data_IF_606003550882
#
_entry.id   IF_606003550882
#
_cell.length_a   1.000
_cell.length_b   1.000
_cell.length_c   1.000
_cell.angle_alpha   90.00
_cell.angle_beta   90.00
_cell.angle_gamma   90.00
#
_symmetry.space_group_name_H-M   'P 1'
#
loop_
_entity.id
_entity.type
_entity.pdbx_description
1 polymer ?
#
# COMPACT_ATOMS: atom_id res chain seq x y z
N UNK A 1 35.58 -14.95 49.98
CA UNK A 1 35.26 -14.43 48.90
C UNK A 1 34.29 -15.21 47.91
N UNK A 2 34.72 -16.64 47.65
CA UNK A 2 34.04 -17.27 46.49
C UNK A 2 32.40 -16.59 47.26
N UNK A 3 31.88 -16.76 48.10
CA UNK A 3 30.49 -16.66 48.19
C UNK A 3 29.61 -15.53 47.57
N UNK A 4 30.64 -14.10 47.72
CA UNK A 4 30.11 -12.53 47.19
C UNK A 4 30.35 -12.65 45.61
N UNK A 5 31.63 -12.87 44.77
CA UNK A 5 31.93 -13.44 43.65
C UNK A 5 30.34 -13.63 42.95
N UNK A 6 29.67 -15.20 43.68
CA UNK A 6 28.97 -15.63 42.76
C UNK A 6 27.49 -14.76 43.38
N UNK A 7 27.21 -14.28 44.45
CA UNK A 7 25.71 -13.76 44.99
C UNK A 7 25.77 -12.03 43.68
N UNK A 8 27.28 -11.87 43.42
CA UNK A 8 27.37 -10.60 42.60
C UNK A 8 26.96 -11.07 40.96
N UNK A 9 27.96 -11.94 40.52
CA UNK A 9 27.05 -12.53 39.11
C UNK A 9 25.44 -12.90 38.83
N UNK A 10 25.00 -13.37 39.72
CA UNK A 10 23.82 -13.60 40.12
C UNK A 10 22.76 -12.55 39.92
N UNK A 11 23.06 -11.27 40.78
CA UNK A 11 22.83 -9.83 40.79
C UNK A 11 22.59 -9.12 39.24
N UNK A 12 24.12 -9.20 38.82
CA UNK A 12 24.26 -9.29 37.14
C UNK A 12 22.89 -9.95 36.33
N UNK A 13 23.18 -11.08 36.54
CA UNK A 13 22.19 -11.85 34.95
C UNK A 13 20.67 -11.29 35.86
N UNK A 14 20.21 -11.25 36.33
CA UNK A 14 19.06 -10.96 37.19
C UNK A 14 18.74 -9.10 36.67
N UNK A 15 19.94 -8.52 36.46
CA UNK A 15 19.55 -6.82 36.05
C UNK A 15 19.33 -7.04 34.49
N UNK A 16 20.00 -8.35 33.93
CA UNK A 16 20.40 -7.95 32.47
C UNK A 16 18.62 -8.65 32.31
N UNK A 17 18.35 -9.46 33.02
CA UNK A 17 16.85 -10.20 32.83
C UNK A 17 15.72 -9.21 32.59
N UNK A 18 15.75 -8.39 33.73
CA UNK A 18 14.96 -7.16 33.87
C UNK A 18 15.06 -6.22 32.49
N UNK A 19 16.45 -5.51 32.16
CA UNK A 19 16.74 -4.54 31.16
C UNK A 19 16.10 -5.26 29.80
N UNK A 20 15.99 -6.66 29.53
CA UNK A 20 15.46 -7.36 27.94
C UNK A 20 14.54 -7.54 28.39
N UNK A 21 13.61 -7.70 29.86
CA UNK A 21 12.23 -8.09 29.58
C UNK A 21 11.69 -6.19 29.39
N UNK A 22 12.38 -5.25 29.99
CA UNK A 22 11.67 -3.97 29.67
C UNK A 22 11.38 -3.58 27.95
N UNK A 23 12.70 -3.74 27.39
CA UNK A 23 12.46 -3.72 26.06
C UNK A 23 11.74 -4.80 24.87
N UNK A 24 11.66 -5.58 25.74
CA UNK A 24 10.18 -6.81 24.55
C UNK A 24 9.07 -6.58 24.99
N UNK A 25 8.75 -5.80 26.68
CA UNK A 25 7.84 -4.88 26.93
C UNK A 25 7.36 -3.70 25.89
N UNK A 26 8.56 -3.15 26.02
CA UNK A 26 8.25 -1.50 25.00
C UNK A 26 8.31 -1.60 23.68
N UNK A 27 9.04 -2.78 22.56
CA UNK A 27 9.13 -3.24 21.61
C UNK A 27 7.76 -4.20 21.02
N UNK A 28 7.04 -4.66 21.64
CA UNK A 28 5.90 -5.31 21.23
C UNK A 28 4.50 -4.64 21.14
N UNK A 29 4.10 -3.51 20.84
CA UNK A 29 2.92 -3.10 20.30
C UNK A 29 3.49 -1.94 19.79
N UNK A 30 4.47 -0.99 19.40
CA UNK A 30 4.57 -0.23 17.97
C UNK A 30 5.09 -1.03 16.98
N UNK A 31 3.99 -1.75 15.94
CA UNK A 31 4.31 -1.47 14.37
C UNK A 31 5.15 0.28 14.10
N UNK A 32 5.89 0.30 13.91
CA UNK A 32 6.59 1.81 13.47
C UNK A 32 5.76 2.43 12.50
N UNK A 33 4.37 2.70 13.38
CA UNK A 33 3.67 3.76 12.31
C UNK A 33 5.24 4.65 11.57
N UNK A 34 5.76 4.97 10.52
CA UNK A 34 6.62 5.55 9.64
C UNK A 34 7.51 4.99 9.58
N UNK A 35 7.39 4.04 7.99
CA UNK A 35 8.78 3.56 7.63
C UNK A 35 8.39 4.20 6.04
N UNK A 36 7.49 4.75 5.82
CA UNK A 36 7.41 5.59 4.36
C UNK A 36 8.69 6.98 4.29
N UNK A 37 9.54 7.08 5.23
CA UNK A 37 10.82 8.18 5.59
C UNK A 37 11.97 7.69 5.54
N UNK A 38 12.13 6.32 4.82
CA UNK A 38 13.21 5.90 5.25
C UNK A 38 13.73 5.89 3.87
N UNK A 39 14.67 6.70 2.63
CA UNK A 39 15.08 6.36 1.63
C UNK A 39 15.29 5.05 0.66
N UNK A 40 15.62 4.21 1.70
CA UNK A 40 16.21 2.59 1.04
C UNK A 40 15.33 1.42 1.34
N UNK A 41 13.74 1.56 1.35
CA UNK A 41 12.95 0.68 0.73
C UNK A 41 13.36 0.02 -0.37
N UNK A 42 13.29 -1.40 -0.29
CA UNK A 42 13.78 -2.49 -1.39
C UNK A 42 12.10 -2.20 -2.04
N UNK A 43 12.29 -3.16 -3.51
CA UNK A 43 10.51 -2.74 -4.34
C UNK A 43 9.85 -4.09 -3.78
N UNK A 44 10.38 -4.94 -3.04
CA UNK A 44 9.76 -5.48 -2.16
C UNK A 44 8.98 -5.18 -0.79
N UNK A 45 9.57 -4.22 -0.11
CA UNK A 45 8.96 -3.35 0.74
C UNK A 45 7.83 -2.84 0.79
N UNK A 46 7.98 -2.28 -0.56
CA UNK A 46 7.06 -1.07 -1.04
C UNK A 46 6.16 -2.19 -1.33
N UNK A 47 5.50 -3.24 -1.64
CA UNK A 47 4.19 -4.00 -2.09
C UNK A 47 4.12 -4.45 -0.77
N UNK A 48 5.01 -5.08 0.29
CA UNK A 48 5.09 -5.29 1.55
C UNK A 48 3.77 -4.21 2.06
N UNK A 49 4.59 -3.24 2.54
CA UNK A 49 3.34 -2.13 3.08
C UNK A 49 2.15 -1.57 2.28
N UNK A 50 2.14 -1.91 1.16
CA UNK A 50 1.05 -1.68 0.04
C UNK A 50 0.01 -3.00 0.67
N UNK A 51 0.02 -3.86 0.85
CA UNK A 51 -0.58 -4.98 1.57
C UNK A 51 -1.53 -4.94 2.70
N UNK A 52 -0.05 -4.55 3.54
CA UNK A 52 -0.19 -4.59 4.73
C UNK A 52 -1.51 -3.41 5.23
N UNK A 53 -1.40 -1.99 4.15
CA UNK A 53 -1.57 -1.14 4.72
C UNK A 53 -3.26 -0.93 4.11
N UNK A 54 -3.68 -1.91 3.17
CA UNK A 54 -4.81 -1.64 2.16
C UNK A 54 -5.33 -2.94 2.90
N UNK A 55 -5.60 -3.81 3.61
CA UNK A 55 -5.94 -4.54 4.71
C UNK A 55 -6.24 -4.23 6.11
N UNK A 56 -5.18 -3.43 6.41
CA UNK A 56 -5.37 -2.44 7.46
C UNK A 56 -6.43 -1.29 7.66
N UNK A 57 -6.70 -0.72 5.97
CA UNK A 57 -7.50 0.21 5.55
C UNK A 57 -6.60 1.57 6.19
N UNK A 58 -5.37 1.62 6.43
CA UNK A 58 -4.63 2.96 6.42
C UNK A 58 -4.22 3.49 4.60
N UNK A 59 -5.39 4.31 4.74
CA UNK A 59 -5.53 5.15 3.26
C UNK A 59 -4.29 5.80 3.02
N UNK A 60 -3.71 7.24 3.87
CA UNK A 60 -2.45 7.21 3.80
C UNK A 60 -1.17 6.51 3.90
N UNK A 61 -0.78 5.33 3.87
CA UNK A 61 -0.17 4.76 3.42
C UNK A 61 -0.48 4.27 2.12
N UNK A 62 -1.66 3.58 1.67
CA UNK A 62 -1.46 2.86 0.39
C UNK A 62 -1.46 3.91 -0.36
N UNK A 63 -2.12 5.34 -0.11
CA UNK A 63 -1.60 6.27 -1.16
C UNK A 63 0.20 7.00 -1.51
N UNK A 64 0.82 6.44 -0.34
CA UNK A 64 2.18 6.56 -0.47
C UNK A 64 3.17 5.55 -1.33
N UNK A 65 1.90 4.57 -1.30
CA UNK A 65 2.97 3.10 -1.75
C UNK A 65 2.93 3.58 -3.79
N UNK A 66 1.81 4.22 -4.44
CA UNK A 66 1.94 4.57 -5.49
C UNK A 66 2.24 5.53 -6.00
N UNK A 67 2.72 5.70 -7.27
CA UNK A 67 3.90 6.65 -8.01
C UNK A 67 2.95 7.78 -8.38
N UNK A 68 3.20 8.81 -8.22
CA UNK A 68 2.57 10.32 -8.45
C UNK A 68 2.43 10.54 -9.93
N UNK A 69 3.32 9.71 -10.77
CA UNK A 69 3.17 9.51 -12.12
C UNK A 69 1.79 9.69 -12.69
N UNK A 70 1.25 7.95 -11.78
CA UNK A 70 -0.31 8.14 -12.04
C UNK A 70 -1.58 9.21 -12.12
N UNK A 71 -0.90 10.55 -11.27
CA UNK A 71 -1.72 11.28 -11.96
C UNK A 71 -1.47 12.60 -13.13
N UNK A 72 -0.64 11.97 -13.93
CA UNK A 72 -0.18 12.50 -15.33
C UNK A 72 -0.34 11.93 -16.46
N UNK A 73 -1.20 12.58 -17.24
CA UNK A 73 -1.79 11.84 -18.31
C UNK A 73 -0.81 11.72 -19.27
N UNK A 74 0.43 12.48 -19.47
CA UNK A 74 1.77 11.77 -20.25
C UNK A 74 2.42 10.64 -19.83
N UNK A 75 2.34 10.15 -18.67
CA UNK A 75 2.75 9.37 -17.72
C UNK A 75 2.18 8.21 -18.21
N UNK A 76 0.40 8.58 -17.80
CA UNK A 76 -0.31 7.23 -18.21
C UNK A 76 -0.34 6.81 -19.41
N UNK A 77 -0.16 7.81 -20.13
CA UNK A 77 -0.33 7.07 -21.95
C UNK A 77 1.05 6.39 -22.37
N UNK A 78 2.44 6.90 -21.16
CA UNK A 78 3.47 6.15 -21.14
C UNK A 78 3.34 4.24 -20.64
N UNK A 79 2.51 4.66 -19.33
CA UNK A 79 2.58 3.41 -19.23
C UNK A 79 1.43 2.44 -20.16
N UNK A 80 0.25 2.83 -20.16
CA UNK A 80 -0.37 2.35 -20.79
C UNK A 80 -0.06 1.46 -22.18
N UNK A 81 1.24 2.52 -22.92
CA UNK A 81 1.92 1.78 -24.38
C UNK A 81 2.19 0.59 -23.72
N UNK A 82 2.53 0.47 -22.34
CA UNK A 82 3.50 -0.78 -22.07
C UNK A 82 2.44 -2.24 -21.15
N UNK A 83 1.32 -1.85 -21.48
CA UNK A 83 0.53 -2.90 -20.94
C UNK A 83 -0.04 -2.85 -19.50
N UNK A 84 0.10 -1.34 -18.88
CA UNK A 84 -0.20 -1.08 -17.57
C UNK A 84 -1.91 -0.76 -17.50
N UNK A 85 -2.98 -1.86 -16.81
CA UNK A 85 -4.03 -1.97 -16.87
C UNK A 85 -4.64 -0.62 -15.90
N UNK A 86 -4.12 -0.04 -14.73
CA UNK A 86 -4.22 0.82 -14.19
C UNK A 86 -4.12 2.28 -14.91
N UNK A 87 -3.18 2.56 -15.37
CA UNK A 87 -2.98 3.31 -16.28
C UNK A 87 -4.52 3.30 -17.44
N UNK A 88 -4.60 2.39 -17.98
CA UNK A 88 -5.79 2.39 -19.05
C UNK A 88 -6.91 3.35 -18.22
N UNK A 89 -7.36 2.31 -16.85
CA UNK A 89 -8.86 2.72 -15.82
C UNK A 89 -8.38 4.19 -15.52
N UNK A 90 -6.97 4.62 -15.13
CA UNK A 90 -6.84 6.16 -15.11
C UNK A 90 -7.41 7.33 -16.09
N UNK A 91 -6.52 6.89 -17.32
CA UNK A 91 -7.23 7.65 -18.71
C UNK A 91 -8.85 8.16 -18.97
N UNK A 92 -9.27 6.48 -19.09
CA UNK A 92 -10.58 7.05 -18.78
C UNK A 92 -11.43 7.34 -17.92
N UNK A 93 -11.25 6.89 -16.74
CA UNK A 93 -11.99 8.00 -15.53
C UNK A 93 -11.45 9.79 -15.91
N UNK A 94 -9.86 9.87 -16.57
CA UNK A 94 -9.66 11.51 -16.60
C UNK A 94 -10.86 11.57 -17.86
N UNK A 95 -11.02 10.94 -19.01
CA UNK A 95 -11.64 11.19 -20.01
C UNK A 95 -13.39 11.30 -19.37
N UNK A 96 -13.99 10.27 -18.80
CA UNK A 96 -15.07 10.99 -18.01
C UNK A 96 -15.19 11.97 -17.30
N UNK A 97 -14.12 12.20 -16.13
CA UNK A 97 -14.28 13.57 -15.37
C UNK A 97 -14.38 14.98 -16.29
N UNK A 98 -12.98 14.70 -17.20
CA UNK A 98 -13.13 16.18 -18.37
C UNK A 98 -14.24 16.29 -18.93
N UNK A 99 -14.97 15.50 -19.29
CA UNK A 99 -16.50 15.29 -20.46
C UNK A 99 -17.49 15.86 -19.09
N UNK A 100 -17.30 15.14 -18.12
CA UNK A 100 -18.93 15.36 -17.11
C UNK A 100 -18.54 16.88 -16.07
N UNK A 101 -16.93 17.29 -16.35
CA UNK A 101 -17.19 18.81 -15.68
C UNK A 101 -17.66 19.47 -16.83
N UNK A 102 -17.81 19.42 -18.11
CA UNK A 102 -18.34 20.66 -19.01
C UNK A 102 -20.15 20.15 -19.38
N UNK A 103 -19.97 19.29 -19.27
CA UNK A 103 -22.07 18.55 -19.47
C UNK A 103 -21.92 17.38 -18.12
N UNK A 104 -22.74 18.01 -16.59
CA UNK A 104 -22.88 17.36 -15.59
C UNK A 104 -23.67 16.63 -15.77
N UNK A 105 -23.61 15.18 -15.32
CA UNK A 105 -24.25 13.94 -15.64
C UNK A 105 -25.83 14.30 -14.41
N UNK A 106 -26.62 15.21 -15.12
CA UNK A 106 -28.00 15.47 -14.66
C UNK A 106 -27.95 16.85 -13.89
N UNK A 107 -28.76 17.53 -12.79
CA UNK A 107 -28.71 18.26 -12.47
C UNK A 107 -28.70 18.11 -11.06
N UNK A 108 -28.49 19.42 -10.09
CA UNK A 108 -28.08 19.62 -8.69
C UNK A 108 -29.07 18.68 -7.86
N UNK A 109 -28.60 18.01 -7.28
CA UNK A 109 -29.79 16.80 -5.82
C UNK A 109 -29.51 15.63 -6.78
N UNK A 110 -29.34 15.34 -8.29
CA UNK A 110 -29.55 13.97 -8.95
C UNK A 110 -28.34 13.52 -8.23
N UNK A 111 -28.75 11.96 -8.09
CA UNK A 111 -27.79 10.92 -7.59
C UNK A 111 -26.35 11.00 -8.54
N UNK A 112 -26.49 10.79 -9.81
CA UNK A 112 -25.24 11.07 -10.52
C UNK A 112 -24.98 12.25 -10.71
N UNK A 113 -25.43 13.63 -10.04
CA UNK A 113 -24.44 14.58 -10.16
C UNK A 113 -23.93 15.06 -9.07
N UNK A 114 -24.42 14.12 -7.59
CA UNK A 114 -23.88 14.14 -6.53
C UNK A 114 -22.49 13.14 -6.55
N UNK A 115 -22.80 12.26 -6.86
CA UNK A 115 -21.87 11.46 -7.24
C UNK A 115 -20.38 12.14 -8.20
N UNK A 116 -20.63 12.39 -9.25
CA UNK A 116 -19.91 13.32 -10.11
C UNK A 116 -19.14 14.05 -9.29
N UNK A 117 -19.94 15.49 -8.31
CA UNK A 117 -19.39 16.27 -7.55
C UNK A 117 -18.32 15.68 -6.60
N UNK A 118 -18.55 14.54 -5.94
CA UNK A 118 -17.83 13.69 -4.98
C UNK A 118 -16.93 13.15 -5.58
N UNK A 119 -16.55 12.99 -6.35
CA UNK A 119 -15.29 12.34 -8.01
C UNK A 119 -14.36 13.47 -8.13
N UNK A 120 -15.05 14.66 -8.76
CA UNK A 120 -14.52 15.59 -8.70
C UNK A 120 -13.71 16.30 -8.11
N UNK A 121 -14.54 16.42 -7.19
CA UNK A 121 -13.53 17.51 -5.68
C UNK A 121 -12.05 16.08 -5.34
N UNK A 122 -12.24 14.76 -5.40
CA UNK A 122 -11.66 13.99 -4.97
C UNK A 122 -10.19 14.46 -5.91
N UNK A 123 -10.76 14.36 -6.94
CA UNK A 123 -9.54 14.40 -8.16
C UNK A 123 -8.88 15.30 -8.44
N UNK A 124 -9.53 16.35 -7.96
CA UNK A 124 -8.78 17.86 -7.73
C UNK A 124 -7.94 18.41 -6.88
N UNK A 125 -8.74 18.04 -5.19
CA UNK A 125 -7.70 18.18 -4.37
C UNK A 125 -6.16 17.20 -3.81
N UNK A 126 -6.47 15.76 -4.49
CA UNK A 126 -5.57 14.82 -4.03
C UNK A 126 -5.86 13.90 -5.43
N UNK A 127 -6.08 14.40 -6.79
CA UNK A 127 -5.38 13.69 -8.02
C UNK A 127 -6.46 12.33 -8.27
N UNK A 128 -6.19 11.93 -8.96
CA UNK A 128 -6.88 10.39 -10.39
C UNK A 128 -6.79 9.35 -8.69
N UNK A 129 -5.75 9.08 -9.13
CA UNK A 129 -5.37 7.25 -8.10
C UNK A 129 -5.69 6.98 -7.01
N UNK A 130 -5.90 8.44 -6.26
CA UNK A 130 -6.19 8.97 -5.18
C UNK A 130 -7.55 8.47 -4.67
N UNK A 131 -8.81 8.57 -5.70
CA UNK A 131 -9.73 8.45 -5.92
C UNK A 131 -10.25 7.05 -6.09
N UNK A 132 -9.15 6.42 -6.82
CA UNK A 132 -9.37 5.09 -7.12
C UNK A 132 -9.21 4.19 -5.69
N UNK A 133 -8.27 4.65 -5.01
CA UNK A 133 -7.38 4.33 -3.95
C UNK A 133 -8.70 4.17 -2.80
N UNK A 134 -9.08 5.08 -2.86
CA UNK A 134 -10.12 5.44 -1.71
C UNK A 134 -11.36 4.49 -1.59
N UNK A 135 -11.68 4.24 -3.26
CA UNK A 135 -12.87 3.78 -3.69
C UNK A 135 -12.29 2.02 -3.15
N UNK A 136 -11.20 1.92 -3.76
CA UNK A 136 -10.78 0.58 -3.62
C UNK A 136 -11.38 0.09 -1.84
N UNK A 137 -10.21 1.24 -0.87
CA UNK A 137 -10.12 1.14 0.50
C UNK A 137 -11.42 1.05 1.01
N UNK A 138 -12.42 1.49 0.75
CA UNK A 138 -14.32 1.84 1.06
C UNK A 138 -14.54 0.58 0.72
N UNK A 139 -14.70 -0.43 -0.50
CA UNK A 139 -15.32 -1.53 -1.10
C UNK A 139 -14.46 -2.35 -0.37
N UNK A 140 -13.23 -2.56 0.25
CA UNK A 140 -12.74 -3.68 1.09
C UNK A 140 -13.27 -3.23 2.68
N UNK A 141 -13.51 -2.41 3.20
CA UNK A 141 -13.90 -2.26 4.33
C UNK A 141 -15.31 -2.67 4.52
N UNK A 142 -15.62 -2.60 3.23
CA UNK A 142 -17.36 -2.93 3.71
C UNK A 142 -17.48 -4.78 2.75
N UNK A 143 -16.37 -5.32 2.24
CA UNK A 143 -16.38 -6.82 2.48
C UNK A 143 -15.93 -6.87 3.52
N UNK A 144 -15.01 -6.82 4.57
CA UNK A 144 -14.80 -7.16 5.86
C UNK A 144 -15.41 -6.50 6.80
N UNK A 145 -16.56 -5.52 6.70
CA UNK A 145 -17.46 -5.51 7.98
C UNK A 145 -16.58 -4.72 8.95
N UNK A 146 -15.51 -3.79 8.26
CA UNK A 146 -14.51 -3.19 9.26
C UNK A 146 -13.51 -3.53 9.94
N UNK A 147 -13.90 -5.33 9.56
CA UNK A 147 -13.24 -5.77 10.62
C UNK A 147 -11.56 -6.28 9.86
N UNK A 148 -10.48 -6.06 10.61
CA UNK A 148 -9.07 -6.38 9.74
C UNK A 148 -8.47 -7.88 9.86
N UNK A 149 -8.77 -8.80 8.25
CA UNK A 149 -8.24 -9.97 8.26
C UNK A 149 -6.26 -9.82 9.08
N UNK A 150 -5.96 -10.89 8.86
CA UNK A 150 -4.33 -11.31 9.52
C UNK A 150 -3.56 -11.32 8.18
N UNK A 151 -2.35 -10.75 8.10
CA UNK A 151 -1.79 -11.02 6.53
C UNK A 151 -0.24 -11.32 6.91
N UNK A 152 -0.11 -12.27 5.91
CA UNK A 152 1.32 -12.53 5.78
C UNK A 152 1.50 -12.51 4.32
N UNK A 153 2.48 -11.91 3.88
CA UNK A 153 3.16 -11.56 2.61
C UNK A 153 4.15 -12.22 2.53
N UNK A 154 4.13 -12.96 1.61
CA UNK A 154 5.72 -13.85 0.83
C UNK A 154 5.87 -13.05 -0.60
N UNK A 155 7.09 -12.50 -1.01
CA UNK A 155 7.45 -11.87 -2.25
C UNK A 155 8.63 -12.74 -2.72
N UNK A 156 7.93 -13.18 -3.92
CA UNK A 156 9.19 -13.99 -5.13
C UNK A 156 9.09 -12.83 -6.26
N UNK A 157 10.64 -12.74 -6.29
CA UNK A 157 11.07 -11.73 -7.21
C UNK A 157 11.34 -13.02 -8.60
N UNK A 158 10.73 -12.95 -9.48
CA UNK A 158 10.50 -13.32 -10.86
C UNK A 158 10.87 -12.04 -11.32
N UNK A 159 12.48 -11.77 -11.79
CA UNK A 159 12.69 -10.40 -12.43
C UNK A 159 12.49 -10.14 -13.60
N UNK A 160 11.58 -9.99 -14.55
CA UNK A 160 11.76 -8.66 -15.60
C UNK A 160 12.18 -7.83 -15.41
N UNK A 161 13.45 -7.08 -15.72
CA UNK A 161 13.44 -5.99 -15.59
C UNK A 161 13.49 -5.13 -16.99
N UNK A 162 12.80 -4.03 -17.48
CA UNK A 162 12.78 -2.99 -18.23
C UNK A 162 13.97 -2.19 -18.23
N UNK A 163 15.06 -2.31 -18.56
CA UNK A 163 16.21 -1.07 -18.25
C UNK A 163 16.02 0.02 -19.28
N UNK A 164 15.10 -0.21 -20.25
CA UNK A 164 14.73 0.91 -20.99
C UNK A 164 13.43 2.11 -20.39
N UNK A 165 12.75 1.54 -19.40
CA UNK A 165 11.60 2.14 -18.69
C UNK A 165 11.64 1.98 -17.39
N UNK A 166 12.46 1.20 -16.79
CA UNK A 166 12.80 1.66 -15.21
C UNK A 166 11.87 0.97 -14.35
N UNK A 167 10.94 -0.43 -14.74
CA UNK A 167 10.05 -0.76 -14.08
C UNK A 167 10.35 -2.09 -13.69
N UNK A 168 10.20 -2.67 -13.04
CA UNK A 168 10.12 -3.95 -11.90
C UNK A 168 9.17 -4.75 -12.25
N UNK A 169 9.03 -5.66 -12.81
CA UNK A 169 7.95 -7.02 -12.58
C UNK A 169 8.29 -7.84 -11.20
N UNK A 170 6.93 -7.42 -10.50
CA UNK A 170 7.42 -9.04 -9.07
C UNK A 170 6.25 -9.99 -9.44
N UNK A 171 6.44 -10.87 -8.94
CA UNK A 171 5.00 -11.85 -8.60
C UNK A 171 5.08 -11.61 -6.93
N UNK A 172 4.12 -11.91 -6.43
CA UNK A 172 3.32 -11.61 -4.86
C UNK A 172 2.43 -12.45 -4.51
N UNK A 173 3.29 -13.43 -3.53
CA UNK A 173 1.60 -14.24 -3.16
C UNK A 173 1.65 -13.72 -1.86
N UNK A 174 0.39 -13.70 -1.24
CA UNK A 174 -0.06 -13.34 0.06
C UNK A 174 -0.87 -14.12 0.63
N UNK A 175 -0.81 -14.55 1.63
CA UNK A 175 -1.95 -15.35 2.67
C UNK A 175 -3.03 -14.66 3.57
N UNK A 176 -4.11 -14.66 3.30
CA UNK A 176 -4.93 -13.95 4.56
C UNK A 176 -5.69 -14.72 5.29
N UNK A 177 -5.60 -14.75 6.32
CA UNK A 177 -6.29 -15.02 7.53
C UNK A 177 -7.35 -14.69 8.23
N UNK A 178 -8.62 -15.25 7.89
CA UNK A 178 -9.69 -14.84 8.41
C UNK A 178 -10.34 -15.00 10.06
N UNK A 179 -10.93 -14.39 10.67
CA UNK A 179 -11.45 -14.30 11.83
C UNK A 179 -12.19 -16.15 12.25
N UNK A 180 -11.99 -17.01 11.31
CA UNK A 180 -12.69 -18.48 11.32
C UNK A 180 -11.44 -18.75 10.70
N UNK A 181 -10.47 -18.36 11.02
CA UNK A 181 -8.81 -19.26 10.79
C UNK A 181 -8.71 -19.65 9.09
N UNK A 182 -9.64 -19.55 8.28
CA UNK A 182 -9.68 -19.73 7.05
C UNK A 182 -8.27 -18.94 6.21
N UNK A 183 -7.88 -19.59 5.43
CA UNK A 183 -6.11 -19.40 4.81
C UNK A 183 -7.04 -19.53 3.15
N UNK A 184 -6.53 -17.81 2.49
CA UNK A 184 -7.27 -17.45 1.51
C UNK A 184 -5.50 -17.17 1.22
N UNK A 185 -5.33 -17.63 -0.37
CA UNK A 185 -3.87 -17.66 -1.04
C UNK A 185 -4.26 -16.80 -2.47
N UNK A 186 -3.63 -15.32 -2.57
CA UNK A 186 -3.74 -14.09 -3.89
C UNK A 186 -2.20 -14.89 -3.96
N UNK A 187 -2.07 -14.91 -5.38
CA UNK A 187 -0.88 -14.86 -6.60
C UNK A 187 -1.13 -13.52 -6.95
N UNK A 188 0.09 -12.42 -7.10
CA UNK A 188 -0.32 -11.43 -7.78
C UNK A 188 1.30 -10.63 -8.74
N UNK A 189 0.72 -10.12 -9.99
CA UNK A 189 2.12 -9.41 -10.40
C UNK A 189 1.98 -7.86 -10.41
N UNK A 190 3.07 -7.38 -9.42
CA UNK A 190 3.31 -6.17 -9.32
C UNK A 190 3.90 -5.29 -9.80
N UNK A 191 4.05 -4.25 -10.64
CA UNK A 191 4.77 -3.39 -11.47
C UNK A 191 5.51 -2.40 -10.62
N UNK A 192 6.33 -2.11 -10.61
CA UNK A 192 7.13 -1.15 -9.91
C UNK A 192 7.94 0.19 -10.45
N UNK A 193 8.33 0.94 -10.23
CA UNK A 193 8.90 1.90 -10.93
C UNK A 193 9.54 2.56 -9.89
N UNK A 194 11.28 3.34 -10.20
CA UNK A 194 12.03 3.77 -9.44
C UNK A 194 11.91 4.96 -9.85
N UNK A 195 11.72 5.76 -8.99
CA UNK A 195 11.50 7.27 -9.24
C UNK A 195 12.51 8.26 -7.67
N UNK A 196 13.44 8.93 -7.74
CA UNK A 196 13.89 9.90 -6.82
C UNK A 196 14.51 9.22 -6.19
N UNK A 197 15.42 7.38 -5.98
CA UNK A 197 15.75 7.08 -5.71
C UNK A 197 14.65 6.35 -4.73
N UNK A 198 13.31 5.89 -4.70
CA UNK A 198 12.10 5.23 -4.26
C UNK A 198 11.99 4.67 -5.01
N UNK A 199 11.18 3.67 -4.53
CA UNK A 199 9.94 2.59 -5.33
C UNK A 199 8.99 2.40 -4.97
N UNK A 200 8.14 2.78 -6.14
CA UNK A 200 6.75 3.24 -6.10
C UNK A 200 5.88 2.13 -7.11
N UNK A 201 4.85 1.71 -6.44
CA UNK A 201 3.33 1.31 -7.32
C UNK A 201 3.33 1.69 -8.37
N UNK A 202 2.92 1.29 -9.64
CA UNK A 202 2.36 1.38 -10.98
C UNK A 202 1.28 0.71 -11.37
N UNK A 203 1.29 -0.92 -11.05
CA UNK A 203 0.04 -1.46 -11.45
C UNK A 203 0.31 -2.57 -10.48
N UNK A 204 -1.01 -3.45 -10.69
CA UNK A 204 -0.87 -4.70 -9.81
C UNK A 204 -1.80 -5.36 -10.86
N UNK A 205 -1.59 -6.73 -11.55
CA UNK A 205 -2.54 -7.57 -11.73
C UNK A 205 -3.33 -8.67 -10.97
N UNK A 206 -4.27 -9.52 -11.51
CA UNK A 206 -5.25 -10.68 -10.81
C UNK A 206 -4.65 -11.36 -11.66
#
# INVERSE_FOLDING_TARGET
MKKILNFLKISIICLLCVLIGSVVKFGGTTIPKYMFNSPNLSKEDVIVNYINALYSFDSNVVKKCFSPDLNNINELQYFKARGNSLARELIELNSNYQYYKKNPPGEPGDEKYEEFMKMSSIIESEGLINYVLDEKITNLKELYSNKKPDVAVETETISKYDEKNQLDFLKVRFKLTDDNKETYVEDREVVVQKKDGKYYIVDIYI
#
